data_IF_055979183440
#
_entry.id   IF_055979183440
#
_cell.length_a   1.000
_cell.length_b   1.000
_cell.length_c   1.000
_cell.angle_alpha   90.00
_cell.angle_beta   90.00
_cell.angle_gamma   90.00
#
_symmetry.space_group_name_H-M   'P 1'
#
loop_
_entity.id
_entity.type
_entity.pdbx_description
1 polymer ?
#
# COMPACT_ATOMS: atom_id res chain seq x y z
N UNK A 1 2.17 18.42 34.35
CA UNK A 1 2.15 17.37 33.17
C UNK A 1 2.60 17.76 31.90
N UNK A 2 3.61 18.37 31.70
CA UNK A 2 5.02 18.57 30.48
C UNK A 2 6.13 17.46 31.01
N UNK A 3 6.33 17.27 32.31
CA UNK A 3 7.89 16.25 32.47
C UNK A 3 6.68 14.45 32.20
N UNK A 4 6.40 14.11 31.85
CA UNK A 4 6.03 12.94 31.38
C UNK A 4 5.94 12.88 29.96
N UNK A 5 5.17 13.61 28.91
CA UNK A 5 5.04 13.51 27.94
C UNK A 5 7.06 13.41 26.92
N UNK A 6 8.08 14.01 27.32
CA UNK A 6 8.75 13.43 26.53
C UNK A 6 9.72 12.11 27.00
N UNK A 7 9.13 11.37 27.89
CA UNK A 7 9.84 9.57 27.65
C UNK A 7 8.52 8.98 26.91
N UNK A 8 7.34 9.03 26.87
CA UNK A 8 6.23 8.73 25.91
C UNK A 8 6.67 9.35 24.37
N UNK A 9 6.82 10.38 24.12
CA UNK A 9 7.23 10.43 22.92
C UNK A 9 8.46 9.65 22.41
N UNK A 10 9.56 9.37 23.01
CA UNK A 10 10.47 8.22 22.95
C UNK A 10 10.31 7.21 22.65
N UNK A 11 9.04 6.65 23.47
CA UNK A 11 9.08 4.99 23.43
C UNK A 11 8.16 4.60 22.21
N UNK A 12 7.36 6.21 21.77
CA UNK A 12 6.57 5.82 20.34
C UNK A 12 7.14 5.87 18.64
N UNK A 13 8.53 6.49 19.28
CA UNK A 13 9.48 6.87 18.37
C UNK A 13 10.47 5.59 18.09
N UNK A 14 10.67 5.21 19.23
CA UNK A 14 11.26 3.60 19.34
C UNK A 14 10.66 2.24 19.32
N UNK A 15 9.38 2.63 18.85
CA UNK A 15 8.45 1.22 18.58
C UNK A 15 7.82 1.45 16.98
N UNK A 16 8.00 2.55 16.46
CA UNK A 16 7.75 3.08 15.09
C UNK A 16 8.45 2.01 14.09
N UNK A 17 9.86 1.92 14.43
CA UNK A 17 10.88 0.91 13.63
C UNK A 17 10.74 -0.15 13.49
N UNK A 18 9.73 -0.73 14.63
CA UNK A 18 9.63 -2.35 14.50
C UNK A 18 8.33 -2.48 13.48
N UNK A 19 7.20 -1.69 13.29
CA UNK A 19 6.43 -2.16 12.76
C UNK A 19 6.34 -1.35 10.82
N UNK A 20 7.83 -1.35 11.16
CA UNK A 20 8.22 -0.76 9.44
C UNK A 20 8.27 -2.43 8.84
N UNK A 21 7.07 -2.99 8.65
CA UNK A 21 6.99 -4.25 7.14
C UNK A 21 7.79 -3.51 5.96
N UNK A 22 8.70 -4.09 5.55
CA UNK A 22 9.43 -4.02 4.53
C UNK A 22 8.92 -3.92 2.93
N UNK A 23 9.45 -2.25 2.56
CA UNK A 23 8.05 -1.92 1.58
C UNK A 23 8.21 -2.54 0.61
N UNK A 24 7.44 -3.53 -0.16
CA UNK A 24 8.00 -4.75 -1.35
C UNK A 24 7.25 -4.27 -2.51
N UNK A 25 7.72 -3.81 -3.31
CA UNK A 25 6.84 -3.27 -4.50
C UNK A 25 6.23 -4.30 -5.25
N UNK A 26 4.94 -3.51 -5.45
CA UNK A 26 3.83 -4.96 -6.25
C UNK A 26 2.88 -5.31 -5.59
N UNK A 27 2.61 -6.66 -6.28
CA UNK A 27 1.49 -7.17 -5.64
C UNK A 27 2.51 -8.68 -5.11
N UNK A 28 2.29 -8.96 -4.02
CA UNK A 28 2.79 -10.19 -3.33
C UNK A 28 2.77 -11.69 -3.91
N UNK A 29 3.52 -12.57 -3.78
CA UNK A 29 3.30 -13.63 -4.59
C UNK A 29 1.97 -14.04 -3.40
N UNK A 30 1.04 -14.50 -3.80
CA UNK A 30 -0.08 -15.73 -2.98
C UNK A 30 -1.69 -14.22 -3.02
N UNK A 31 -1.34 -13.06 -3.23
CA UNK A 31 -2.39 -12.10 -3.09
C UNK A 31 -3.33 -11.98 -4.11
N UNK A 32 -4.49 -11.49 -4.74
CA UNK A 32 -4.78 -11.14 -5.83
C UNK A 32 -4.79 -10.07 -6.13
N UNK A 33 -4.74 -9.71 -7.36
CA UNK A 33 -4.90 -8.71 -7.92
C UNK A 33 -6.52 -7.63 -7.30
N UNK A 34 -6.64 -6.37 -6.88
CA UNK A 34 -8.21 -5.61 -6.88
C UNK A 34 -8.57 -5.70 -8.87
N UNK A 35 -9.83 -5.24 -8.51
CA UNK A 35 -10.35 -4.72 -9.44
C UNK A 35 -9.88 -3.61 -10.18
N UNK A 36 -9.20 -3.74 -11.55
CA UNK A 36 -8.74 -2.20 -12.18
C UNK A 36 -9.63 -2.28 -13.41
N UNK A 37 -9.61 -1.27 -13.94
CA UNK A 37 -9.96 -0.64 -15.48
C UNK A 37 -8.75 -0.53 -16.27
N UNK A 38 -8.67 -1.06 -17.21
CA UNK A 38 -7.92 -0.75 -18.71
C UNK A 38 -8.77 -0.08 -19.63
N UNK A 39 -7.69 0.15 -20.27
CA UNK A 39 -8.59 1.43 -21.51
C UNK A 39 -7.31 0.38 -22.55
N UNK A 40 -8.48 -0.13 -23.82
CA UNK A 40 -8.43 -1.21 -24.66
C UNK A 40 -6.93 -0.22 -25.54
N UNK A 41 -6.48 -0.38 -26.09
CA UNK A 41 -5.54 0.78 -27.00
C UNK A 41 -5.66 -0.23 -28.18
N UNK A 42 -5.19 -1.64 -27.91
CA UNK A 42 -4.76 -2.22 -29.38
C UNK A 42 -5.19 -3.59 -29.45
N UNK A 43 -5.96 -4.11 -28.80
CA UNK A 43 -6.86 -5.34 -28.33
C UNK A 43 -8.45 -4.88 -29.09
N UNK A 44 -9.11 -5.90 -28.99
CA UNK A 44 -10.46 -6.49 -29.65
C UNK A 44 -11.11 -5.40 -29.16
N UNK A 45 -11.43 -5.06 -27.90
CA UNK A 45 -12.26 -3.60 -27.86
C UNK A 45 -11.75 -2.37 -27.95
N UNK A 46 -11.02 -2.13 -28.94
CA UNK A 46 -10.12 -1.11 -29.25
C UNK A 46 -11.23 0.39 -28.26
N UNK A 47 -10.36 1.78 -28.28
CA UNK A 47 -10.94 2.53 -27.61
C UNK A 47 -12.04 2.34 -26.69
N UNK A 48 -12.14 1.00 -26.19
CA UNK A 48 -13.20 1.07 -24.67
C UNK A 48 -12.58 0.85 -23.56
N UNK A 49 -13.25 1.00 -22.17
CA UNK A 49 -12.98 0.62 -20.99
C UNK A 49 -13.29 -0.61 -20.25
N UNK A 50 -12.48 -1.87 -19.95
CA UNK A 50 -12.57 -2.81 -19.61
C UNK A 50 -12.68 -2.80 -18.18
N UNK A 51 -13.39 -3.97 -17.40
CA UNK A 51 -13.22 -3.84 -15.92
C UNK A 51 -12.64 -5.06 -15.94
N UNK A 52 -11.56 -5.77 -15.16
CA UNK A 52 -10.47 -6.73 -15.16
C UNK A 52 -10.86 -6.87 -13.60
N UNK A 53 -11.10 -8.25 -13.19
CA UNK A 53 -11.37 -8.67 -12.04
C UNK A 53 -9.69 -10.01 -11.97
#
# INVERSE_FOLDING_TARGET
MRRFCAPVLALLIATASLMAAELKSGLQVGDAAGVFNVRDITGPNKDKTLCYR
#
